data_IF_597181319553
#
_entry.id   IF_597181319553
#
_cell.length_a   1.000
_cell.length_b   1.000
_cell.length_c   1.000
_cell.angle_alpha   90.00
_cell.angle_beta   90.00
_cell.angle_gamma   90.00
#
_symmetry.space_group_name_H-M   'P 1'
#
loop_
_entity.id
_entity.type
_entity.pdbx_description
1 polymer ?
#
# COMPACT_ATOMS: atom_id res chain seq x y z
N UNK A 1 -2.02 -48.94 16.43
CA UNK A 1 -1.57 -47.55 17.01
C UNK A 1 -2.43 -46.37 16.45
N UNK A 2 -2.58 -45.25 16.32
CA UNK A 2 -3.13 -44.30 15.63
C UNK A 2 -2.38 -43.13 16.17
N UNK A 3 -2.75 -42.36 14.81
CA UNK A 3 -0.98 -41.34 14.47
C UNK A 3 -2.13 -39.84 14.94
N UNK A 4 -1.21 -39.24 15.87
CA UNK A 4 -1.52 -38.15 16.20
C UNK A 4 -1.45 -36.70 15.46
N UNK A 5 -2.57 -36.52 15.31
CA UNK A 5 -2.98 -35.34 14.52
C UNK A 5 -1.75 -34.03 15.46
N UNK A 6 -1.51 -33.51 14.98
CA UNK A 6 -0.39 -32.27 15.21
C UNK A 6 -1.47 -30.80 15.22
N UNK A 7 -2.24 -30.56 15.49
CA UNK A 7 -2.73 -28.84 15.26
C UNK A 7 -1.97 -28.20 15.02
N UNK A 8 -1.40 -27.88 14.27
CA UNK A 8 -0.77 -26.74 13.96
C UNK A 8 -2.00 -24.90 14.30
N UNK A 9 -1.92 -24.53 16.04
CA UNK A 9 -2.28 -23.69 15.71
C UNK A 9 -2.06 -22.40 15.33
N UNK A 10 -2.67 -21.87 14.36
CA UNK A 10 -2.71 -20.56 13.84
C UNK A 10 -3.45 -19.58 15.03
N UNK A 11 -2.36 -18.77 15.90
CA UNK A 11 -2.52 -17.55 16.49
C UNK A 11 -2.58 -16.80 15.55
N UNK A 12 -3.82 -16.61 14.70
CA UNK A 12 -4.40 -15.48 14.13
C UNK A 12 -5.12 -14.84 15.11
N UNK A 13 -4.26 -14.02 16.00
CA UNK A 13 -4.48 -12.85 16.61
C UNK A 13 -4.36 -11.54 16.12
N UNK A 14 -5.51 -10.83 15.17
CA UNK A 14 -5.06 -9.75 14.42
C UNK A 14 -4.65 -8.65 15.42
N UNK A 15 -3.34 -7.95 15.66
CA UNK A 15 -3.40 -7.14 16.88
C UNK A 15 -3.92 -5.63 16.50
N UNK A 16 -4.80 -5.52 16.87
CA UNK A 16 -6.11 -4.22 16.87
C UNK A 16 -4.77 -3.13 16.87
N UNK A 17 -4.62 -2.53 15.55
CA UNK A 17 -3.96 -0.59 15.58
C UNK A 17 -4.74 -0.15 16.56
N UNK A 18 -4.57 0.47 17.65
CA UNK A 18 -5.60 0.60 18.30
C UNK A 18 -5.12 2.31 18.27
N UNK A 19 -6.31 3.14 17.70
CA UNK A 19 -6.74 4.71 17.16
C UNK A 19 -6.44 5.50 18.04
N UNK A 20 -5.48 5.69 19.24
CA UNK A 20 -5.01 6.63 19.82
C UNK A 20 -3.65 6.53 19.37
N UNK A 21 -4.40 8.49 19.08
CA UNK A 21 -3.28 9.14 17.99
C UNK A 21 -2.25 9.42 18.48
N UNK A 22 -1.59 8.98 19.79
CA UNK A 22 -0.41 10.45 20.29
C UNK A 22 0.93 9.16 20.98
N UNK A 23 0.74 8.16 20.83
CA UNK A 23 1.96 6.49 21.30
C UNK A 23 2.27 5.88 20.05
N UNK A 24 1.87 6.13 18.97
CA UNK A 24 2.57 5.70 17.62
C UNK A 24 3.95 6.01 17.53
N UNK A 25 5.01 5.23 17.45
CA UNK A 25 6.76 5.68 17.02
C UNK A 25 6.53 7.03 15.93
N UNK A 26 5.91 6.51 14.71
CA UNK A 26 5.85 7.56 14.05
C UNK A 26 4.93 9.00 14.01
N UNK A 27 3.72 8.92 15.24
CA UNK A 27 3.47 10.19 15.58
C UNK A 27 4.84 10.60 16.09
N UNK A 28 5.88 10.30 16.99
CA UNK A 28 6.63 11.24 18.15
C UNK A 28 8.28 11.53 16.53
N UNK A 29 7.95 10.70 15.35
CA UNK A 29 8.57 11.15 14.42
C UNK A 29 8.41 12.18 13.53
N UNK A 30 7.32 12.58 13.56
CA UNK A 30 6.23 13.84 12.99
C UNK A 30 5.72 13.05 11.60
N UNK A 31 5.73 12.01 11.83
CA UNK A 31 4.32 11.33 10.87
C UNK A 31 2.86 12.01 11.14
N UNK A 32 1.89 11.93 10.26
CA UNK A 32 0.68 12.44 10.83
C UNK A 32 -0.31 11.08 10.54
N UNK A 33 -1.19 10.68 10.55
CA UNK A 33 -2.07 9.69 10.32
C UNK A 33 -3.26 10.18 10.12
N UNK A 34 -3.60 9.59 8.78
CA UNK A 34 -4.73 9.79 7.87
C UNK A 34 -5.97 8.94 7.76
N UNK A 35 -7.12 8.80 8.34
CA UNK A 35 -8.09 8.41 8.39
C UNK A 35 -8.69 7.84 7.23
N UNK A 36 -8.97 6.85 6.88
CA UNK A 36 -9.15 6.00 5.65
C UNK A 36 -10.70 4.76 6.12
N UNK A 37 -11.06 4.87 7.41
CA UNK A 37 -11.91 4.26 7.50
C UNK A 37 -12.03 3.01 7.70
N UNK A 38 -12.27 2.01 7.06
CA UNK A 38 -12.48 0.57 7.47
C UNK A 38 -10.71 0.62 7.31
N UNK A 39 -10.50 0.80 6.25
CA UNK A 39 -9.00 0.77 5.73
C UNK A 39 -8.29 0.72 7.04
N UNK A 40 -8.49 1.54 7.88
CA UNK A 40 -7.31 2.17 8.81
C UNK A 40 -6.81 0.84 9.58
N UNK A 41 -8.20 -0.07 9.73
CA UNK A 41 -7.56 -1.65 10.64
C UNK A 41 -6.66 -2.35 10.04
N UNK A 42 -6.50 -2.60 8.58
CA UNK A 42 -5.67 -3.36 7.76
C UNK A 42 -4.69 -2.65 7.19
N UNK A 43 -4.86 -1.66 7.11
CA UNK A 43 -3.43 -0.60 6.39
C UNK A 43 -3.62 0.98 6.62
N UNK A 44 -3.54 1.06 7.97
CA UNK A 44 -3.38 2.28 8.36
C UNK A 44 -2.20 3.28 7.57
N UNK A 45 -2.42 4.30 6.97
CA UNK A 45 -1.80 4.97 6.47
C UNK A 45 -1.13 6.60 6.95
N UNK A 46 0.27 6.74 7.11
CA UNK A 46 1.04 7.79 7.37
C UNK A 46 1.83 8.93 6.38
N UNK A 47 1.58 10.32 6.58
CA UNK A 47 2.33 10.80 5.91
C UNK A 47 2.71 12.48 6.66
N UNK A 48 4.32 12.36 6.16
CA UNK A 48 4.89 13.93 6.23
C UNK A 48 5.72 14.61 5.59
N UNK A 49 5.54 15.84 5.01
CA UNK A 49 4.47 16.85 5.85
C UNK A 49 3.04 16.47 5.80
N UNK A 50 2.16 17.01 7.11
CA UNK A 50 0.66 16.91 7.12
C UNK A 50 0.13 17.84 5.79
N UNK A 51 1.05 19.31 5.39
CA UNK A 51 0.49 20.03 4.60
C UNK A 51 1.20 19.69 2.91
N UNK A 52 0.29 19.66 1.90
CA UNK A 52 0.68 19.06 0.51
C UNK A 52 1.54 20.09 0.14
N UNK A 53 2.73 19.53 -0.14
CA UNK A 53 3.31 18.21 -0.44
C UNK A 53 3.68 17.57 0.37
N UNK A 54 3.13 16.38 0.87
CA UNK A 54 3.78 15.30 1.76
C UNK A 54 5.11 14.75 1.01
N UNK A 55 5.91 14.23 1.18
CA UNK A 55 6.85 13.60 1.23
C UNK A 55 7.66 12.25 1.31
N UNK A 56 6.78 11.86 2.44
CA UNK A 56 7.02 10.60 3.20
C UNK A 56 5.78 9.91 3.07
N UNK A 57 5.44 9.04 2.88
CA UNK A 57 4.38 8.25 2.59
C UNK A 57 4.15 6.98 3.17
N UNK A 58 4.33 6.51 4.57
CA UNK A 58 4.21 5.15 5.18
C UNK A 58 3.02 4.48 5.18
N UNK A 59 2.63 3.53 4.51
CA UNK A 59 1.48 2.55 4.90
C UNK A 59 2.33 0.98 5.59
N UNK A 60 1.15 1.04 6.86
CA UNK A 60 1.60 -0.37 7.95
C UNK A 60 0.77 -1.20 7.43
N UNK A 61 1.43 -2.86 7.16
CA UNK A 61 0.13 -3.71 7.26
C UNK A 61 0.94 -4.77 7.99
N UNK A 62 0.46 -5.75 8.05
CA UNK A 62 0.68 -7.56 8.95
C UNK A 62 1.78 -7.95 7.85
N UNK A 63 2.65 -8.50 8.56
CA UNK A 63 3.62 -9.54 7.79
C UNK A 63 2.83 -11.07 7.66
N UNK A 64 2.83 -11.40 6.12
CA UNK A 64 2.35 -12.13 5.30
C UNK A 64 0.76 -11.87 4.47
N UNK A 65 0.70 -10.14 4.88
CA UNK A 65 -0.74 -10.00 4.32
C UNK A 65 -0.81 -9.93 3.18
N UNK A 66 -2.02 -9.74 2.05
CA UNK A 66 -2.01 -10.19 1.09
C UNK A 66 -1.17 -7.82 0.01
N UNK A 67 -1.66 -7.26 1.32
CA UNK A 67 -0.86 -6.26 1.24
C UNK A 67 0.17 -5.92 0.69
N UNK A 68 1.39 -6.82 1.64
CA UNK A 68 2.54 -6.95 1.70
C UNK A 68 3.29 -7.56 0.47
N UNK A 69 2.46 -8.66 0.07
CA UNK A 69 2.93 -9.61 -1.15
C UNK A 69 2.49 -8.74 -2.24
N UNK A 70 1.38 -7.99 -2.55
CA UNK A 70 0.98 -7.07 -3.68
C UNK A 70 1.85 -5.70 -3.93
N UNK A 71 2.65 -5.29 -2.56
CA UNK A 71 2.88 -4.08 -2.56
C UNK A 71 4.76 -4.92 -3.26
N UNK A 72 5.24 -5.80 -2.68
CA UNK A 72 6.56 -6.56 -3.19
C UNK A 72 6.20 -7.25 -4.46
N UNK A 73 5.21 -7.74 -5.06
CA UNK A 73 5.44 -8.46 -6.27
C UNK A 73 5.49 -7.04 -7.30
N UNK A 74 4.45 -6.03 -7.34
CA UNK A 74 4.86 -5.02 -8.21
C UNK A 74 5.87 -4.78 -8.13
N UNK A 75 6.61 -3.77 -7.20
CA UNK A 75 7.73 -3.62 -6.91
C UNK A 75 8.79 -4.53 -7.70
N UNK A 76 9.27 -5.55 -7.36
CA UNK A 76 10.26 -6.46 -7.87
C UNK A 76 9.74 -6.70 -9.07
N UNK A 77 7.95 -7.08 -9.91
CA UNK A 77 8.11 -6.87 -11.11
C UNK A 77 8.48 -5.77 -12.26
N UNK A 78 8.66 -4.51 -11.23
CA UNK A 78 8.74 -3.00 -11.88
C UNK A 78 10.58 -3.37 -12.34
N UNK A 79 11.56 -4.24 -11.32
CA UNK A 79 12.68 -4.33 -11.31
C UNK A 79 12.65 -4.84 -11.84
N UNK A 80 12.29 -5.94 -12.45
CA UNK A 80 12.77 -7.10 -13.70
C UNK A 80 12.47 -6.48 -14.95
N UNK A 81 11.25 -6.15 -15.14
CA UNK A 81 10.81 -5.74 -15.98
C UNK A 81 11.19 -4.36 -16.49
N UNK A 82 12.03 -3.86 -17.12
CA UNK A 82 12.52 -1.94 -17.69
C UNK A 82 11.12 -1.78 -18.53
N UNK A 83 10.27 -2.64 -19.79
CA UNK A 83 9.91 -2.43 -20.51
C UNK A 83 8.18 -1.92 -19.49
N UNK A 84 7.41 -2.85 -18.65
CA UNK A 84 6.48 -2.34 -18.14
C UNK A 84 6.91 -1.25 -16.98
N UNK A 85 8.11 -0.93 -16.68
CA UNK A 85 8.55 0.15 -15.93
C UNK A 85 8.34 1.52 -17.09
N UNK A 86 8.71 1.25 -17.87
CA UNK A 86 8.88 2.79 -19.33
C UNK A 86 7.10 3.23 -19.19
N UNK A 87 6.03 1.82 -19.21
CA UNK A 87 5.00 2.24 -19.70
C UNK A 87 4.10 2.61 -18.47
N UNK A 88 4.90 1.99 -17.30
CA UNK A 88 4.47 2.49 -15.94
C UNK A 88 4.14 4.22 -15.80
N UNK A 89 5.78 4.82 -16.13
CA UNK A 89 6.09 5.80 -16.19
C UNK A 89 5.46 6.64 -17.06
N UNK A 90 4.96 6.12 -18.26
CA UNK A 90 4.61 7.04 -19.47
C UNK A 90 2.78 7.31 -19.02
N UNK A 91 2.22 6.08 -18.59
CA UNK A 91 1.23 6.51 -17.25
C UNK A 91 1.12 7.19 -16.64
N UNK A 92 2.21 7.33 -15.52
CA UNK A 92 1.84 8.29 -14.71
C UNK A 92 2.11 9.90 -15.19
N UNK A 93 2.72 10.04 -16.17
CA UNK A 93 2.91 11.80 -16.79
C UNK A 93 2.13 11.52 -17.63
N UNK A 94 0.67 10.81 -18.25
CA UNK A 94 -0.21 11.19 -19.27
C UNK A 94 -1.55 11.64 -17.64
N UNK A 95 -1.27 10.81 -16.66
CA UNK A 95 -2.50 11.11 -15.38
C UNK A 95 -1.89 12.39 -14.88
N UNK A 96 -0.88 12.33 -14.36
CA UNK A 96 -0.20 13.56 -13.81
C UNK A 96 -1.08 15.44 -14.58
N UNK A 97 -0.90 15.12 -15.99
CA UNK A 97 -1.30 15.86 -17.02
C UNK A 97 -2.62 16.47 -16.99
N UNK A 98 -3.43 14.70 -16.83
CA UNK A 98 -4.99 14.74 -16.88
C UNK A 98 -5.42 15.54 -15.43
N UNK A 99 -4.78 15.00 -14.60
CA UNK A 99 -5.64 15.28 -13.39
C UNK A 99 -4.85 16.78 -12.70
N UNK A 100 -3.77 17.64 -12.56
CA UNK A 100 -2.86 18.38 -12.66
C UNK A 100 -2.36 18.49 -10.67
N UNK A 101 -3.22 17.37 -10.23
CA UNK A 101 -2.86 17.58 -8.69
C UNK A 101 -2.90 17.99 -7.21
N UNK A 102 -3.34 19.44 -7.63
CA UNK A 102 -3.87 20.74 -7.26
C UNK A 102 -4.89 20.55 -6.10
N UNK A 103 -6.01 19.69 -6.21
CA UNK A 103 -6.50 19.49 -5.55
C UNK A 103 -6.89 18.12 -4.60
N UNK A 104 -7.65 17.85 -4.01
CA UNK A 104 -7.19 16.28 -2.95
C UNK A 104 -8.19 15.32 -3.68
N UNK A 105 -9.32 15.54 -4.64
CA UNK A 105 -9.97 14.66 -5.53
C UNK A 105 -9.07 14.65 -6.45
N UNK A 106 -8.43 15.72 -7.34
CA UNK A 106 -7.75 15.56 -8.37
C UNK A 106 -6.36 14.19 -7.99
N UNK A 107 -5.88 14.10 -7.15
CA UNK A 107 -4.66 13.88 -6.47
C UNK A 107 -5.47 12.28 -6.37
N UNK A 108 -7.02 12.00 -5.73
CA UNK A 108 -7.48 10.62 -5.48
C UNK A 108 -7.99 10.16 -7.40
N UNK A 109 -8.22 11.17 -8.10
CA UNK A 109 -8.52 10.91 -9.12
C UNK A 109 -7.20 10.13 -9.73
N UNK A 110 -6.16 10.90 -9.79
CA UNK A 110 -4.83 10.47 -10.21
C UNK A 110 -4.85 9.02 -9.80
N UNK A 111 -4.98 8.99 -8.28
CA UNK A 111 -4.19 7.56 -7.39
C UNK A 111 -5.49 5.90 -8.34
N UNK A 112 -6.26 6.45 -8.14
CA UNK A 112 -7.45 5.60 -8.70
C UNK A 112 -7.10 5.07 -10.03
N UNK A 113 -6.63 6.63 -11.17
CA UNK A 113 -6.78 5.42 -12.50
C UNK A 113 -5.66 5.04 -12.80
N UNK A 114 -4.23 4.35 -11.85
CA UNK A 114 -3.20 3.92 -12.12
C UNK A 114 -3.47 2.50 -11.52
N UNK A 115 -4.79 2.08 -11.17
CA UNK A 115 -5.29 0.59 -10.67
C UNK A 115 -5.45 -0.49 -11.78
N UNK A 116 -6.03 0.04 -12.77
CA UNK A 116 -6.13 -1.19 -13.49
C UNK A 116 -4.80 -1.47 -14.19
N UNK A 117 -3.72 -0.37 -14.57
CA UNK A 117 -2.72 -1.02 -14.71
C UNK A 117 -1.86 -1.87 -13.92
N UNK A 118 -1.71 -1.50 -12.62
CA UNK A 118 -0.91 -2.15 -11.48
C UNK A 118 -1.79 -3.62 -11.11
N UNK A 119 -3.21 -3.71 -11.38
CA UNK A 119 -3.73 -5.00 -11.40
C UNK A 119 -3.51 -5.88 -12.54
N UNK A 120 -3.20 -5.57 -13.48
CA UNK A 120 -2.78 -5.97 -14.97
C UNK A 120 -1.49 -6.68 -14.54
N UNK A 121 -0.88 -5.98 -14.01
CA UNK A 121 1.34 -5.89 -14.00
C UNK A 121 1.07 -7.20 -12.76
N UNK A 122 0.28 -7.31 -11.67
CA UNK A 122 0.13 -8.38 -10.68
C UNK A 122 -0.47 -9.46 -11.18
N UNK A 123 -1.50 -9.54 -12.06
CA UNK A 123 -2.01 -10.48 -12.57
C UNK A 123 -1.57 -11.28 -13.49
N UNK A 124 0.28 -10.65 -14.09
CA UNK A 124 1.42 -11.41 -15.26
C UNK A 124 2.34 -11.96 -14.44
N UNK A 125 2.54 -11.66 -13.18
CA UNK A 125 3.52 -12.46 -11.62
C UNK A 125 2.94 -13.11 -11.35
N UNK A 126 1.87 -13.28 -11.16
CA UNK A 126 1.47 -14.69 -10.29
C UNK A 126 1.62 -15.51 -10.95
N UNK A 127 1.96 -15.98 -12.55
CA UNK A 127 1.32 -16.80 -13.96
C UNK A 127 3.51 -17.49 -13.64
N UNK A 128 4.33 -16.98 -12.86
CA UNK A 128 6.16 -17.44 -12.80
C UNK A 128 6.15 -18.83 -11.91
#
# INVERSE_FOLDING_TARGET
MRPRQGAFRQRSAAVPFASSTSASPLVRLGYMHVPLGGFDRVYPFFCKPSAWPSTHHVHVCEVGSAQEASHLAFRNYLREDSQVAAEYVALKRRLAELHHGTTLESRERYSLAKSEFVASVLARGSGR
#
